data_IF_491704109500
#
_entry.id   IF_491704109500
#
_cell.length_a   1.000
_cell.length_b   1.000
_cell.length_c   1.000
_cell.angle_alpha   90.00
_cell.angle_beta   90.00
_cell.angle_gamma   90.00
#
_symmetry.space_group_name_H-M   'P 1'
#
loop_
_entity.id
_entity.type
_entity.pdbx_description
1 polymer ?
#
# COMPACT_ATOMS: atom_id res chain seq x y z
N UNK A 1 -75.33 -0.72 16.08
CA UNK A 1 -74.00 -0.47 15.75
C UNK A 1 -73.41 -1.59 16.00
N UNK A 2 -72.77 -2.22 14.86
CA UNK A 2 -71.72 -3.16 15.03
C UNK A 2 -70.48 -3.00 15.75
N UNK A 3 -69.92 -3.45 16.34
CA UNK A 3 -68.25 -3.62 16.83
C UNK A 3 -67.24 -4.01 16.26
N UNK A 4 -67.03 -3.67 15.16
CA UNK A 4 -65.77 -3.96 14.77
C UNK A 4 -64.36 -4.32 15.64
N UNK A 5 -63.60 -6.21 15.36
CA UNK A 5 -62.53 -6.40 16.18
C UNK A 5 -61.49 -5.46 15.51
N UNK A 6 -60.64 -5.19 16.18
CA UNK A 6 -59.41 -4.60 16.21
C UNK A 6 -58.33 -5.46 16.03
N UNK A 7 -57.56 -5.68 14.76
CA UNK A 7 -57.08 -6.17 14.39
C UNK A 7 -55.43 -6.25 14.80
N UNK A 8 -54.48 -6.65 15.40
CA UNK A 8 -53.48 -6.88 16.27
C UNK A 8 -52.35 -5.86 15.22
N UNK A 9 -51.46 -5.18 15.58
CA UNK A 9 -50.81 -4.52 14.70
C UNK A 9 -49.29 -5.13 14.43
N UNK A 10 -49.08 -5.88 13.08
CA UNK A 10 -48.06 -5.68 12.59
C UNK A 10 -46.48 -5.52 13.06
N UNK A 11 -45.38 -6.19 13.44
CA UNK A 11 -44.31 -6.40 13.39
C UNK A 11 -43.31 -5.61 12.34
N UNK A 12 -42.94 -4.12 12.32
CA UNK A 12 -41.97 -3.60 11.14
C UNK A 12 -41.37 -5.07 10.19
N UNK A 13 -40.99 -4.45 9.19
CA UNK A 13 -39.86 -5.34 8.60
C UNK A 13 -38.58 -5.11 8.83
N UNK A 14 -38.23 -5.89 8.72
CA UNK A 14 -36.18 -6.11 8.86
C UNK A 14 -35.53 -4.68 7.85
N UNK A 15 -34.54 -3.68 9.01
CA UNK A 15 -34.39 -2.99 8.05
C UNK A 15 -33.23 -3.60 6.93
N UNK A 16 -33.34 -2.85 5.44
CA UNK A 16 -32.30 -3.67 4.71
C UNK A 16 -31.13 -3.39 4.61
N UNK A 17 -30.23 -3.91 4.17
CA UNK A 17 -28.51 -4.18 4.76
C UNK A 17 -27.87 -2.85 4.22
N UNK A 18 -27.00 -2.35 4.42
CA UNK A 18 -26.13 -1.42 4.15
C UNK A 18 -25.94 -1.55 2.81
N UNK A 19 -25.79 -0.48 1.49
CA UNK A 19 -24.79 -1.16 0.42
C UNK A 19 -23.33 -1.06 0.68
N UNK A 20 -22.95 -2.26 0.30
CA UNK A 20 -21.73 -2.72 0.18
C UNK A 20 -21.03 -1.71 -0.46
N UNK A 21 -19.64 -1.02 -0.64
CA UNK A 21 -18.68 -0.26 -1.13
C UNK A 21 -18.61 -0.92 -2.43
N UNK A 22 -18.74 -0.37 -3.53
CA UNK A 22 -18.60 -0.46 -4.94
C UNK A 22 -16.91 -0.86 -4.97
N UNK A 23 -16.31 -1.74 -5.99
CA UNK A 23 -14.80 -1.60 -5.98
C UNK A 23 -14.36 -0.60 -6.77
N UNK A 24 -13.59 0.34 -5.84
CA UNK A 24 -13.04 1.56 -6.25
C UNK A 24 -12.16 1.89 -7.77
N UNK A 25 -12.89 2.33 -8.33
CA UNK A 25 -12.30 3.00 -10.14
C UNK A 25 -10.43 2.31 -9.76
N UNK A 26 -9.55 2.35 -11.02
CA UNK A 26 -8.61 2.49 -11.04
C UNK A 26 -7.86 3.43 -9.78
N UNK A 27 -6.73 3.03 -9.47
CA UNK A 27 -6.25 3.73 -8.67
C UNK A 27 -5.58 5.13 -8.80
N UNK A 28 -5.57 6.10 -8.22
CA UNK A 28 -5.35 7.39 -8.46
C UNK A 28 -3.68 7.63 -9.25
N UNK A 29 -4.08 8.17 -10.15
CA UNK A 29 -2.29 8.16 -11.01
C UNK A 29 -1.87 9.48 -10.78
N UNK A 30 -0.68 9.54 -9.44
CA UNK A 30 0.36 10.55 -8.95
C UNK A 30 0.26 11.14 -10.35
N UNK A 31 0.27 12.56 -10.65
CA UNK A 31 1.06 13.55 -11.70
C UNK A 31 2.55 13.52 -11.43
N UNK A 32 3.29 12.99 -12.76
CA UNK A 32 4.78 12.93 -12.41
C UNK A 32 5.17 11.50 -12.60
N UNK A 33 4.73 10.45 -13.25
CA UNK A 33 5.46 9.25 -13.87
C UNK A 33 5.15 9.19 -15.23
N UNK A 34 6.03 9.53 -16.30
CA UNK A 34 6.28 9.74 -17.37
C UNK A 34 5.76 7.76 -17.59
N UNK A 35 4.71 7.80 -18.70
CA UNK A 35 4.69 6.31 -19.28
C UNK A 35 5.44 5.36 -19.66
N UNK A 36 6.66 6.16 -19.52
CA UNK A 36 7.83 5.43 -20.13
C UNK A 36 9.06 4.48 -19.02
N UNK A 37 8.58 4.84 -17.76
CA UNK A 37 9.54 4.06 -16.68
C UNK A 37 8.25 3.51 -15.49
N UNK A 38 7.61 2.74 -15.95
CA UNK A 38 6.87 1.57 -15.11
C UNK A 38 7.95 0.71 -14.90
N UNK A 39 8.37 0.13 -13.92
CA UNK A 39 9.29 -0.82 -13.76
C UNK A 39 8.56 -2.01 -14.04
N UNK A 40 9.55 -3.39 -15.29
CA UNK A 40 8.69 -3.93 -15.87
C UNK A 40 8.17 -4.79 -15.23
N UNK A 41 7.12 -5.00 -15.25
CA UNK A 41 5.63 -5.91 -14.59
C UNK A 41 6.42 -7.23 -14.82
N UNK A 42 7.68 -7.70 -14.21
CA UNK A 42 8.13 -9.18 -14.21
C UNK A 42 6.70 -10.05 -13.48
N UNK A 43 5.83 -10.97 -14.71
CA UNK A 43 5.23 -11.98 -14.53
C UNK A 43 6.02 -12.56 -13.11
N UNK A 44 5.63 -13.33 -12.11
CA UNK A 44 6.17 -14.10 -11.08
C UNK A 44 6.98 -15.31 -12.10
N UNK A 45 7.79 -15.89 -11.89
CA UNK A 45 8.73 -17.09 -12.82
C UNK A 45 7.75 -17.96 -12.67
N UNK A 46 6.65 -18.41 -13.70
CA UNK A 46 6.48 -19.49 -13.60
C UNK A 46 6.80 -21.16 -13.58
N UNK A 47 7.40 -21.31 -12.03
CA UNK A 47 7.29 -22.95 -11.13
C UNK A 47 7.22 -24.18 -12.27
N UNK A 48 8.06 -24.91 -12.89
CA UNK A 48 7.89 -26.09 -13.60
C UNK A 48 6.69 -26.78 -12.51
N UNK A 49 5.54 -27.25 -13.01
CA UNK A 49 4.61 -27.81 -12.31
C UNK A 49 4.99 -29.36 -12.24
N UNK A 50 5.59 -29.19 -11.29
CA UNK A 50 6.35 -30.60 -10.65
C UNK A 50 6.13 -30.62 -8.68
N UNK A 51 5.09 -30.63 -8.10
CA UNK A 51 5.08 -30.87 -6.64
C UNK A 51 2.62 -30.41 -6.62
N UNK A 52 2.51 -30.83 -7.99
CA UNK A 52 0.84 -30.58 -7.44
C UNK A 52 0.24 -31.96 -7.31
N UNK A 53 0.24 -31.94 -5.64
CA UNK A 53 -0.79 -32.97 -5.10
C UNK A 53 -2.00 -33.74 -6.80
N UNK A 54 -2.16 -35.08 -7.19
CA UNK A 54 -2.80 -35.09 -8.25
C UNK A 54 -3.90 -35.39 -8.03
N UNK A 55 -4.91 -33.89 -8.36
CA UNK A 55 -6.51 -33.70 -8.09
C UNK A 55 -6.97 -33.09 -9.35
N UNK A 56 -6.61 -33.70 -10.54
CA UNK A 56 -7.54 -33.02 -11.38
C UNK A 56 -8.27 -34.56 -11.93
N UNK A 57 -9.49 -34.45 -11.39
CA UNK A 57 -10.33 -35.62 -11.70
C UNK A 57 -11.80 -35.31 -11.85
N UNK A 58 -12.20 -34.42 -12.67
CA UNK A 58 -13.62 -33.88 -13.03
C UNK A 58 -14.41 -33.31 -11.94
N UNK A 59 -15.34 -32.31 -12.27
CA UNK A 59 -16.56 -31.89 -11.38
C UNK A 59 -17.15 -33.35 -11.07
N UNK A 60 -16.67 -33.83 -10.15
CA UNK A 60 -17.82 -34.82 -9.36
C UNK A 60 -18.23 -34.01 -8.25
N UNK A 61 -19.53 -33.68 -8.60
CA UNK A 61 -20.03 -33.04 -6.88
C UNK A 61 -19.71 -34.21 -5.72
N UNK A 62 -19.11 -33.31 -5.34
CA UNK A 62 -18.70 -33.79 -3.90
C UNK A 62 -19.38 -33.89 -2.82
N UNK A 63 -20.19 -34.79 -2.17
CA UNK A 63 -20.87 -34.63 -1.21
C UNK A 63 -20.58 -33.86 -0.16
N UNK A 64 -21.77 -33.47 0.22
CA UNK A 64 -21.30 -32.10 1.16
C UNK A 64 -21.30 -32.59 2.12
N UNK A 65 -21.99 -33.63 2.24
CA UNK A 65 -22.35 -33.94 3.74
C UNK A 65 -20.65 -35.22 4.29
N UNK A 66 -20.17 -34.95 3.11
CA UNK A 66 -18.87 -36.24 3.44
C UNK A 66 -17.61 -35.45 4.00
N UNK A 67 -17.31 -36.23 5.32
CA UNK A 67 -15.90 -35.96 6.01
C UNK A 67 -14.80 -35.32 5.25
N UNK A 68 -14.43 -35.93 4.05
CA UNK A 68 -13.40 -35.28 2.90
C UNK A 68 -13.82 -33.87 2.84
N UNK A 69 -14.82 -33.27 2.20
CA UNK A 69 -15.10 -32.04 2.26
C UNK A 69 -15.19 -30.99 3.31
N UNK A 70 -15.59 -31.46 4.47
CA UNK A 70 -15.44 -30.97 5.63
C UNK A 70 -13.83 -30.33 6.17
N UNK A 71 -13.14 -31.81 6.30
CA UNK A 71 -11.25 -31.09 6.08
C UNK A 71 -11.05 -30.48 5.54
N UNK A 72 -11.65 -30.69 3.74
CA UNK A 72 -11.03 -29.29 2.99
C UNK A 72 -11.54 -27.73 3.24
N UNK A 73 -12.33 -27.90 3.68
CA UNK A 73 -13.40 -26.72 3.89
C UNK A 73 -12.31 -26.15 4.93
N UNK A 74 -12.62 -26.96 6.05
CA UNK A 74 -11.74 -26.30 7.42
C UNK A 74 -10.45 -25.19 6.82
N UNK A 75 -9.44 -26.46 5.95
CA UNK A 75 -8.12 -26.13 5.84
C UNK A 75 -8.81 -24.70 5.09
N UNK A 76 -9.48 -24.68 4.07
CA UNK A 76 -9.50 -23.07 3.42
C UNK A 76 -10.04 -22.16 4.25
N UNK A 77 -10.42 -22.38 4.68
CA UNK A 77 -11.12 -21.40 6.32
C UNK A 77 -10.32 -20.65 7.06
N UNK A 78 -8.89 -21.88 7.27
CA UNK A 78 -8.27 -21.16 8.04
C UNK A 78 -6.81 -20.33 6.79
N UNK A 79 -6.52 -20.71 5.50
CA UNK A 79 -6.09 -20.40 4.43
C UNK A 79 -6.10 -18.87 4.30
N UNK A 80 -7.80 -18.58 4.56
CA UNK A 80 -8.47 -17.39 3.86
C UNK A 80 -8.14 -16.55 4.96
N UNK A 81 -8.69 -16.93 6.43
CA UNK A 81 -7.96 -16.08 7.02
C UNK A 81 -6.79 -15.65 7.41
N UNK A 82 -5.77 -16.38 7.22
CA UNK A 82 -4.30 -16.22 7.15
C UNK A 82 -3.94 -15.20 5.72
N UNK A 83 -4.21 -15.66 4.90
CA UNK A 83 -4.33 -14.49 3.58
C UNK A 83 -4.74 -12.97 3.91
N UNK A 84 -6.04 -13.12 4.65
CA UNK A 84 -6.58 -12.10 4.70
C UNK A 84 -5.30 -10.83 5.62
N UNK A 85 -5.08 -12.07 7.22
CA UNK A 85 -4.41 -11.13 8.08
C UNK A 85 -3.17 -10.57 7.74
N UNK A 86 -2.15 -11.47 6.27
CA UNK A 86 -1.11 -11.06 5.80
C UNK A 86 -1.56 -10.11 4.82
N UNK A 87 -2.71 -9.96 4.20
CA UNK A 87 -2.65 -8.76 4.06
C UNK A 87 -3.26 -7.53 4.03
N UNK A 88 -3.68 -7.44 5.57
CA UNK A 88 -4.11 -6.40 6.18
C UNK A 88 -2.68 -5.76 6.73
N UNK A 89 -2.12 -6.69 7.39
CA UNK A 89 -0.46 -6.54 7.90
C UNK A 89 0.24 -5.63 6.60
N UNK A 90 0.47 -6.05 5.43
CA UNK A 90 0.85 -5.96 4.63
C UNK A 90 0.71 -4.34 4.24
N UNK A 91 -1.03 -3.62 4.40
CA UNK A 91 -1.51 -2.73 4.30
C UNK A 91 -0.93 -1.90 5.64
N UNK A 92 -0.69 -1.68 6.05
CA UNK A 92 -0.65 -1.58 7.58
C UNK A 92 1.27 -0.98 7.33
N UNK A 93 2.13 -1.91 7.06
CA UNK A 93 3.40 -2.00 6.89
C UNK A 93 3.87 -0.95 5.33
N UNK A 94 3.02 -1.03 4.89
CA UNK A 94 3.19 0.16 3.49
C UNK A 94 2.56 1.80 4.09
N UNK A 95 1.43 1.55 5.21
CA UNK A 95 1.03 2.93 5.60
C UNK A 95 2.12 3.73 6.59
N UNK A 96 2.82 2.59 7.40
CA UNK A 96 3.59 2.80 8.14
C UNK A 96 5.21 3.58 6.94
N UNK A 97 5.51 2.98 5.89
CA UNK A 97 6.65 3.16 5.46
C UNK A 97 6.03 4.23 4.82
N UNK A 98 4.92 4.81 4.34
CA UNK A 98 4.95 6.14 3.75
C UNK A 98 5.25 7.48 4.69
N UNK A 99 4.52 6.98 6.11
CA UNK A 99 5.13 7.88 7.45
C UNK A 99 6.72 8.38 7.09
N UNK A 100 7.23 6.79 7.50
CA UNK A 100 8.68 6.93 7.64
C UNK A 100 9.15 7.64 6.44
N UNK A 101 9.16 7.58 4.96
CA UNK A 101 9.88 8.35 4.21
C UNK A 101 9.24 9.36 4.01
N UNK A 102 8.36 10.28 4.75
CA UNK A 102 7.68 11.50 4.47
C UNK A 102 8.38 11.89 5.66
N UNK A 103 8.69 11.45 6.61
CA UNK A 103 9.68 12.16 7.77
C UNK A 103 11.37 12.27 7.35
N UNK A 104 11.47 11.09 6.23
CA UNK A 104 13.47 11.56 6.22
C UNK A 104 13.37 12.30 4.92
N UNK A 105 12.45 12.59 3.88
CA UNK A 105 11.93 13.32 3.30
C UNK A 105 12.06 14.91 3.58
N UNK A 106 11.34 15.47 4.90
CA UNK A 106 10.97 16.41 5.02
C UNK A 106 12.77 16.75 5.92
N UNK A 107 13.22 15.65 6.62
CA UNK A 107 14.66 16.05 7.48
C UNK A 107 16.01 16.04 6.39
N UNK A 108 15.75 15.43 4.99
CA UNK A 108 17.23 15.74 3.54
C UNK A 108 16.34 16.82 3.20
N UNK A 109 14.99 17.66 2.97
CA UNK A 109 15.38 18.67 2.48
C UNK A 109 15.50 19.81 3.40
N UNK A 110 15.55 19.62 5.12
CA UNK A 110 15.81 20.53 5.85
C UNK A 110 17.69 20.25 6.04
N UNK A 111 17.94 19.78 5.24
CA UNK A 111 19.55 19.76 5.49
C UNK A 111 20.12 19.87 3.99
N UNK A 112 19.35 19.62 3.06
CA UNK A 112 19.92 20.20 1.91
C UNK A 112 19.34 21.85 1.57
N UNK A 113 18.40 22.17 2.25
CA UNK A 113 18.14 24.05 2.41
C UNK A 113 19.26 24.78 3.26
N UNK A 114 19.75 23.90 4.25
CA UNK A 114 20.62 24.27 5.26
C UNK A 114 22.07 24.43 4.53
N UNK A 115 22.69 23.35 3.87
CA UNK A 115 23.96 23.63 3.19
C UNK A 115 23.97 24.62 2.20
N UNK A 116 22.41 24.45 1.16
CA UNK A 116 22.40 25.82 0.32
C UNK A 116 22.50 26.77 0.85
N UNK A 117 22.41 27.51 2.39
CA UNK A 117 22.54 28.81 2.98
C UNK A 117 23.78 28.70 3.27
N UNK A 118 24.70 27.55 3.92
CA UNK A 118 26.00 27.73 4.16
C UNK A 118 26.69 27.93 3.03
N UNK A 119 26.37 27.61 1.65
CA UNK A 119 27.03 28.05 0.61
C UNK A 119 27.03 29.41 0.08
N UNK A 120 25.83 29.72 0.25
CA UNK A 120 25.29 31.26 -0.12
C UNK A 120 25.76 32.22 0.50
N UNK A 121 26.24 31.78 1.65
CA UNK A 121 26.41 32.84 2.67
C UNK A 121 28.10 32.82 2.51
N UNK A 122 29.15 31.66 2.39
CA UNK A 122 30.11 31.38 1.56
C UNK A 122 30.69 32.12 -0.19
N UNK A 123 29.47 32.40 -0.48
CA UNK A 123 29.92 32.80 -1.80
C UNK A 123 29.95 34.25 -1.55
N UNK A 124 28.52 34.77 -0.62
CA UNK A 124 28.58 36.34 -0.44
C UNK A 124 29.87 36.43 -0.41
N UNK A 125 30.41 36.06 0.37
CA UNK A 125 31.76 36.53 1.42
C UNK A 125 32.88 36.60 0.20
N UNK A 126 33.34 35.41 -0.33
CA UNK A 126 33.93 35.89 -1.31
C UNK A 126 33.80 36.65 -2.38
N UNK A 127 32.26 37.13 -2.73
CA UNK A 127 31.95 38.55 -3.56
C UNK A 127 32.67 39.52 -3.15
N UNK A 128 32.37 40.18 -1.63
CA UNK A 128 32.78 40.71 -1.08
C UNK A 128 34.67 40.90 -0.80
N UNK A 129 34.87 39.71 -0.99
CA UNK A 129 36.64 40.26 -0.73
C UNK A 129 37.15 40.68 -1.67
N UNK A 130 38.33 41.57 -2.12
CA UNK A 130 39.19 42.19 -2.83
C UNK A 130 40.12 40.66 -3.39
N UNK A 131 40.42 40.95 -5.15
CA UNK A 131 40.90 39.20 -5.90
C UNK A 131 42.17 39.31 -4.55
N UNK A 132 42.85 40.41 -4.13
CA UNK A 132 44.07 40.47 -3.82
C UNK A 132 44.22 39.00 -2.61
N UNK A 133 42.56 39.32 -1.78
CA UNK A 133 42.80 38.90 -0.68
C UNK A 133 42.60 36.85 -1.01
N UNK A 134 41.78 36.82 -2.07
CA UNK A 134 41.18 35.49 -2.07
C UNK A 134 42.27 34.65 -2.31
N UNK A 135 43.09 34.97 -3.26
CA UNK A 135 43.87 34.35 -3.37
C UNK A 135 45.36 33.89 -2.72
N UNK A 136 45.24 34.71 -1.97
CA UNK A 136 45.85 34.34 -0.52
C UNK A 136 45.89 33.42 0.72
N UNK A 137 44.69 33.71 0.54
CA UNK A 137 43.49 32.44 1.56
C UNK A 137 43.57 30.95 0.90
N UNK A 138 43.40 31.18 -0.50
CA UNK A 138 43.37 29.80 -1.37
C UNK A 138 45.05 29.26 -1.44
N UNK A 139 45.77 29.82 -1.70
CA UNK A 139 47.44 29.03 -1.73
C UNK A 139 47.79 28.59 -0.90
N UNK A 140 47.33 29.49 0.43
CA UNK A 140 48.12 29.21 1.45
C UNK A 140 47.83 27.75 2.37
N UNK A 141 46.72 26.81 1.82
CA UNK A 141 46.03 25.87 2.61
C UNK A 141 46.82 24.53 1.18
N UNK A 142 48.04 24.03 0.67
CA UNK A 142 48.59 23.11 0.36
C UNK A 142 50.31 23.53 0.55
N UNK A 143 50.69 22.78 1.57
CA UNK A 143 51.77 22.84 2.02
C UNK A 143 51.62 22.15 3.62
#
# INVERSE_FOLDING_TARGET
>A
LPCFPSKPAQPPPPASPPPHPSPAGPPPTWPGIDPAHHPPYHPPPRLPASAAPPSGKSKKALDKSSSEYRVRRERNNIAVRKSRDKAKQRNAETQQKVLELSSDNERLRKRVEQLSRELETLRGIFRQLPESSIVKAMGSSCA
#
